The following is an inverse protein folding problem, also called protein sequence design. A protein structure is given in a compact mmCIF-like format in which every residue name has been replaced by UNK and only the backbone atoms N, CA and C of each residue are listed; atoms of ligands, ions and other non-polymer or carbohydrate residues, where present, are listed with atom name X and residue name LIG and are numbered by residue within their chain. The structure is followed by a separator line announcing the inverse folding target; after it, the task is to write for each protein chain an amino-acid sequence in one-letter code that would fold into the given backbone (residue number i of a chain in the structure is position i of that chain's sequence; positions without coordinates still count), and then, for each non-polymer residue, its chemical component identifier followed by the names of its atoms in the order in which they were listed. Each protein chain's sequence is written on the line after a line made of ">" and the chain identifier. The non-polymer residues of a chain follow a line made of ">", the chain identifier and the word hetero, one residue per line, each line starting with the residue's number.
data_IF_138902313964
#
_entry.id   IF_138902313964
#
_cell.length_a   1.000
_cell.length_b   1.000
_cell.length_c   1.000
_cell.angle_alpha   90.00
_cell.angle_beta   90.00
_cell.angle_gamma   90.00
#
_symmetry.space_group_name_H-M   'P 1'
#
loop_
_entity.id
_entity.type
_entity.pdbx_description
1 polymer ?
#
# COMPACT_ATOMS: atom_id res chain seq x y z
N UNK A 1 7.92 -11.17 -11.74
CA UNK A 1 8.42 -12.06 -10.64
C UNK A 1 7.99 -11.23 -9.73
N UNK A 2 7.13 -11.56 -8.50
CA UNK A 2 7.27 -10.88 -7.43
C UNK A 2 8.53 -10.74 -6.47
N UNK A 3 8.69 -9.99 -5.42
CA UNK A 3 10.51 -9.49 -4.69
C UNK A 3 10.39 -10.97 -3.65
N UNK A 4 9.13 -11.42 -3.35
CA UNK A 4 9.45 -12.47 -2.18
C UNK A 4 9.82 -13.88 -2.74
N UNK A 5 9.68 -14.49 -4.10
CA UNK A 5 10.64 -15.50 -4.76
C UNK A 5 11.99 -14.99 -5.15
N UNK A 6 12.18 -13.83 -4.73
CA UNK A 6 13.54 -13.41 -5.26
C UNK A 6 14.63 -12.79 -4.05
N UNK A 7 13.76 -12.54 -2.89
CA UNK A 7 14.03 -12.52 -1.19
C UNK A 7 14.20 -14.11 -0.78
N UNK A 8 13.41 -15.02 -1.04
CA UNK A 8 13.71 -16.52 -0.93
C UNK A 8 15.00 -16.48 -1.35
N UNK A 9 15.64 -16.32 -2.55
CA UNK A 9 16.72 -16.51 -3.73
C UNK A 9 17.97 -16.23 -2.19
N UNK A 10 17.61 -14.94 -2.07
CA UNK A 10 18.69 -14.51 -1.30
C UNK A 10 19.19 -14.57 -0.13
N UNK A 11 18.66 -15.32 0.39
CA UNK A 11 18.60 -16.37 1.98
C UNK A 11 18.23 -14.89 2.96
N UNK A 12 17.33 -15.06 4.10
CA UNK A 12 17.15 -14.20 4.97
C UNK A 12 17.28 -12.83 4.83
N UNK A 13 16.94 -12.56 4.07
CA UNK A 13 17.43 -11.01 3.74
C UNK A 13 16.87 -9.92 3.92
N UNK A 14 17.02 -8.92 4.59
CA UNK A 14 16.21 -7.91 5.81
C UNK A 14 15.80 -6.55 4.78
N UNK A 15 16.28 -6.51 3.67
CA UNK A 15 16.41 -4.77 2.93
C UNK A 15 14.72 -5.00 2.60
N UNK A 16 13.83 -6.11 2.03
CA UNK A 16 13.02 -6.35 0.79
C UNK A 16 12.25 -7.36 1.38
N UNK A 17 12.50 -7.65 2.98
CA UNK A 17 11.45 -8.47 3.39
C UNK A 17 10.23 -8.20 4.31
N UNK A 18 9.55 -9.45 4.03
CA UNK A 18 8.17 -9.40 5.20
C UNK A 18 8.84 -8.94 6.03
N UNK A 19 8.83 -8.38 7.24
CA UNK A 19 8.94 -8.53 8.52
C UNK A 19 7.67 -8.79 9.22
N UNK A 20 8.38 -9.84 10.05
CA UNK A 20 6.59 -9.99 10.77
C UNK A 20 6.44 -9.23 11.19
N UNK A 21 5.09 -9.09 11.63
CA UNK A 21 4.19 -7.86 12.10
C UNK A 21 4.58 -7.85 13.67
N UNK A 22 4.72 -6.45 14.43
CA UNK A 22 5.17 -6.07 15.78
C UNK A 22 3.45 -5.96 16.62
N UNK A 23 3.42 -6.26 17.55
CA UNK A 23 2.49 -5.88 18.35
C UNK A 23 1.69 -4.47 17.84
N UNK A 24 0.36 -4.47 17.57
CA UNK A 24 -0.37 -2.67 17.27
C UNK A 24 0.38 -2.21 16.27
N UNK A 25 0.87 -2.98 14.58
CA UNK A 25 1.38 -2.44 13.50
C UNK A 25 -0.28 -2.41 12.76
N UNK A 26 -0.20 -1.78 12.14
CA UNK A 26 -0.71 -1.97 10.84
C UNK A 26 -0.55 -1.53 9.87
N UNK A 27 -0.58 -2.26 8.54
CA UNK A 27 0.05 -2.65 7.23
C UNK A 27 -1.48 -1.70 6.60
N UNK A 28 -0.58 -0.73 5.32
CA UNK A 28 -1.86 -0.20 4.42
C UNK A 28 -0.97 -0.66 3.09
N UNK A 29 -2.05 -1.03 2.08
CA UNK A 29 -1.65 -1.04 0.79
C UNK A 29 -2.40 0.44 -0.51
N UNK A 30 -1.70 1.19 -0.73
CA UNK A 30 -2.17 2.14 -1.15
C UNK A 30 -1.80 1.70 -3.04
N UNK A 31 -3.18 2.36 -3.95
CA UNK A 31 -3.01 1.73 -5.47
C UNK A 31 -3.92 3.43 -5.81
N UNK A 32 -2.61 3.74 -6.68
CA UNK A 32 -3.50 5.10 -7.96
C UNK A 32 -3.30 4.31 -8.95
N UNK A 33 -4.29 4.19 -9.12
CA UNK A 33 -4.48 3.04 -10.65
C UNK A 33 -4.39 4.02 -11.73
N UNK A 34 -4.01 3.49 -13.10
CA UNK A 34 -3.92 4.46 -14.36
C UNK A 34 -3.89 3.59 -15.09
N UNK A 35 -4.88 4.59 -16.61
CA UNK A 35 -5.08 3.33 -17.59
C UNK A 35 -3.66 2.73 -18.52
N UNK A 36 -4.06 1.82 -19.38
CA UNK A 36 -3.44 1.76 -20.35
C UNK A 36 -3.06 2.84 -21.49
N UNK A 37 -1.76 2.36 -21.72
CA UNK A 37 -1.32 3.58 -22.12
C UNK A 37 -1.83 4.34 -23.33
N UNK A 38 -1.78 5.07 -23.46
CA UNK A 38 -2.89 6.10 -24.49
C UNK A 38 -1.16 6.35 -25.54
N UNK A 39 -1.26 6.79 -26.88
CA UNK A 39 -0.67 7.01 -27.99
C UNK A 39 0.36 8.60 -28.37
N UNK A 40 -0.62 9.01 -26.59
CA UNK A 40 -0.19 10.45 -26.65
C UNK A 40 0.34 10.66 -25.44
N UNK A 41 1.47 11.12 -25.42
CA UNK A 41 2.45 11.80 -24.09
C UNK A 41 1.64 11.54 -22.99
N UNK A 42 2.95 10.99 -22.07
CA UNK A 42 2.62 10.57 -20.73
C UNK A 42 1.68 9.07 -20.22
N UNK A 43 2.13 8.05 -20.25
CA UNK A 43 1.27 7.48 -19.84
C UNK A 43 1.66 7.44 -18.25
N UNK A 44 0.32 7.65 -18.08
CA UNK A 44 0.32 7.25 -16.20
C UNK A 44 0.33 6.15 -15.86
N UNK A 45 1.11 5.93 -14.62
CA UNK A 45 1.58 4.35 -13.97
C UNK A 45 0.49 4.22 -12.77
N UNK A 46 0.31 3.28 -12.25
CA UNK A 46 -0.44 2.84 -11.51
C UNK A 46 0.71 2.69 -10.73
N UNK A 47 0.51 3.23 -9.36
CA UNK A 47 1.70 3.41 -8.07
C UNK A 47 0.85 3.05 -7.26
N UNK A 48 1.84 1.84 -6.62
CA UNK A 48 1.41 0.73 -5.61
C UNK A 48 2.41 1.47 -4.04
N UNK A 49 2.01 1.34 -2.91
CA UNK A 49 2.76 1.85 -1.84
C UNK A 49 2.45 0.60 -0.80
N UNK A 50 3.49 0.13 -0.19
CA UNK A 50 3.28 -0.43 1.42
C UNK A 50 3.47 0.12 2.75
N UNK A 51 2.91 1.02 3.47
CA UNK A 51 3.37 1.74 4.64
C UNK A 51 2.66 0.81 5.89
N UNK A 52 3.99 0.58 6.68
CA UNK A 52 3.95 0.19 7.64
C UNK A 52 4.03 1.07 8.98
N UNK A 53 2.47 1.08 9.83
CA UNK A 53 2.20 1.77 10.63
C UNK A 53 3.12 1.62 11.68
N UNK A 54 3.64 2.26 12.62
CA UNK A 54 4.06 1.39 13.92
C UNK A 54 3.91 2.35 15.14
N UNK A 55 3.18 1.13 16.35
CA UNK A 55 2.74 2.92 17.21
C UNK A 55 4.22 2.73 17.80
N UNK A 56 4.22 4.31 18.22
CA UNK A 56 5.48 5.15 19.20
C UNK A 56 4.90 4.70 20.67
N UNK A 57 6.05 5.26 21.51
CA UNK A 57 5.59 5.67 23.11
C UNK A 57 4.69 5.85 23.46
N UNK A 58 4.85 7.51 22.19
CA UNK A 58 3.85 8.57 22.81
C UNK A 58 2.66 8.43 22.08
N UNK A 59 2.11 7.14 22.14
CA UNK A 59 0.50 6.91 21.62
C UNK A 59 0.46 7.29 20.01
N UNK A 60 1.37 7.71 19.50
CA UNK A 60 0.97 7.70 18.28
C UNK A 60 2.07 6.92 16.75
N UNK A 61 1.47 6.97 15.29
CA UNK A 61 2.36 6.12 14.96
C UNK A 61 3.22 6.87 14.13
N UNK A 62 4.37 5.95 13.43
CA UNK A 62 5.11 6.40 12.34
C UNK A 62 4.92 5.65 11.39
N UNK A 63 5.10 6.39 10.24
CA UNK A 63 4.60 5.54 8.99
C UNK A 63 5.50 4.98 8.24
N UNK A 64 6.35 4.08 8.28
CA UNK A 64 7.41 3.46 7.27
C UNK A 64 6.99 2.90 5.73
N UNK A 65 7.42 3.57 4.86
CA UNK A 65 7.40 3.05 3.12
C UNK A 65 8.24 1.78 3.62
N UNK A 66 7.57 0.78 3.16
CA UNK A 66 8.34 -0.39 3.21
C UNK A 66 8.77 -1.48 1.65
N UNK A 67 7.70 -0.58 0.92
CA UNK A 67 7.42 -1.27 -0.12
C UNK A 67 7.46 -0.29 -1.16
N UNK A 68 6.95 -0.20 -2.78
CA UNK A 68 6.86 1.01 -3.61
C UNK A 68 6.96 -0.23 -5.30
N UNK A 69 5.92 0.21 -5.47
CA UNK A 69 5.88 -0.26 -7.08
C UNK A 69 5.09 0.50 -7.98
N UNK A 70 5.56 0.77 -9.05
CA UNK A 70 4.79 1.21 -10.48
C UNK A 70 4.83 0.37 -11.11
N UNK A 71 3.34 0.22 -12.57
CA UNK A 71 2.96 -0.79 -13.17
C UNK A 71 2.64 -0.10 -14.49
N UNK A 72 2.56 -0.15 -15.66
CA UNK A 72 2.73 0.36 -17.09
C UNK A 72 1.90 -0.79 -17.66
N UNK A 73 1.07 -0.05 -18.45
CA UNK A 73 -0.06 -0.82 -19.82
C UNK A 73 -0.72 -1.99 -19.33
N UNK A 74 -1.20 -2.51 -17.89
CA UNK A 74 -1.95 -3.36 -17.33
C UNK A 74 -3.12 -3.26 -17.56
N UNK A 75 -4.09 -3.93 -17.49
CA UNK A 75 -5.60 -4.34 -17.44
C UNK A 75 -5.65 -4.26 -15.83
N UNK A 76 -6.88 -3.88 -15.73
CA UNK A 76 -7.78 -4.28 -14.38
C UNK A 76 -7.52 -5.22 -13.44
N UNK A 77 -7.90 -6.42 -14.39
CA UNK A 77 -7.89 -7.54 -13.87
C UNK A 77 -6.57 -7.81 -13.86
N UNK A 78 -5.40 -7.58 -14.35
CA UNK A 78 -4.14 -7.53 -13.60
C UNK A 78 -3.83 -6.98 -13.17
N UNK A 79 -4.13 -5.66 -12.84
CA UNK A 79 -3.79 -4.46 -11.45
C UNK A 79 -4.33 -5.21 -10.44
N UNK A 80 -5.55 -5.69 -10.44
CA UNK A 80 -6.21 -6.28 -9.28
C UNK A 80 -5.57 -7.57 -8.78
N UNK A 81 -4.77 -8.53 -9.74
CA UNK A 81 -4.40 -9.77 -9.26
C UNK A 81 -3.11 -8.81 -8.68
N UNK A 82 -1.66 -8.02 -8.88
CA UNK A 82 -0.76 -7.17 -8.24
C UNK A 82 -0.80 -6.72 -7.20
N UNK A 83 -2.11 -6.01 -6.38
CA UNK A 83 -2.42 -5.58 -5.61
C UNK A 83 -2.57 -6.38 -4.82
N UNK A 84 -3.46 -8.13 -5.21
CA UNK A 84 -4.32 -8.46 -4.39
C UNK A 84 -2.95 -9.59 -3.38
N UNK A 85 -1.90 -9.88 -4.47
CA UNK A 85 -0.35 -10.68 -4.14
C UNK A 85 0.00 -10.12 -3.21
N UNK A 86 0.32 -8.85 -3.18
CA UNK A 86 1.18 -8.07 -2.36
C UNK A 86 0.38 -7.86 -1.47
N UNK A 87 -1.18 -7.53 -1.01
CA UNK A 87 -1.82 -7.60 0.21
C UNK A 87 -1.37 -8.27 0.99
N UNK A 88 -1.44 -10.11 0.29
CA UNK A 88 -1.18 -11.08 0.70
C UNK A 88 0.13 -10.99 1.37
N UNK A 89 1.28 -10.90 0.52
CA UNK A 89 2.29 -11.19 0.72
C UNK A 89 2.98 -10.14 1.82
N UNK A 90 2.83 -8.99 1.92
CA UNK A 90 3.20 -7.95 3.02
C UNK A 90 2.42 -7.79 4.15
N UNK A 91 1.01 -9.32 4.37
CA UNK A 91 -0.02 -9.50 5.56
C UNK A 91 -0.89 -8.02 6.00
N UNK A 92 -0.82 -6.63 4.67
CA UNK A 92 -1.70 -6.09 4.62
C UNK A 92 -2.87 -5.81 5.60
N UNK A 93 -3.69 -5.17 6.67
CA UNK A 93 -4.85 -4.85 6.83
C UNK A 93 -5.91 -4.43 5.94
N UNK A 94 -5.22 -3.58 5.32
CA UNK A 94 -6.05 -2.12 4.45
C UNK A 94 -5.68 -2.03 3.27
N UNK A 95 -6.31 -2.23 1.84
CA UNK A 95 -6.25 -1.95 0.85
C UNK A 95 -6.70 -0.33 0.85
N UNK A 96 -6.27 0.53 0.27
CA UNK A 96 -6.80 2.29 0.22
C UNK A 96 -6.40 2.48 -1.95
N UNK A 97 -7.60 2.54 -2.12
CA UNK A 97 -8.06 2.79 -3.50
C UNK A 97 -8.67 3.87 -3.74
N UNK A 98 -8.62 4.49 -5.11
CA UNK A 98 -8.90 5.79 -5.89
C UNK A 98 -10.36 4.95 -6.16
N UNK A 99 -11.74 5.08 -5.93
CA UNK A 99 -13.22 4.48 -6.74
C UNK A 99 -13.34 5.21 -7.61
N UNK A 100 -12.86 6.14 -7.92
CA UNK A 100 -13.44 7.01 -9.27
C UNK A 100 -12.51 6.88 -10.63
N UNK A 101 -13.43 6.69 -11.43
CA UNK A 101 -13.01 5.98 -12.69
C UNK A 101 -12.65 4.76 -12.67
N UNK A 102 -11.00 4.26 -13.04
CA UNK A 102 -10.53 2.63 -13.41
C UNK A 102 -10.23 2.61 -12.24
N UNK A 103 -10.07 3.07 -11.10
CA UNK A 103 -10.35 2.17 -9.84
C UNK A 103 -11.60 1.85 -9.67
N UNK A 104 -12.78 1.84 -9.97
CA UNK A 104 -13.53 1.23 -9.74
C UNK A 104 -13.95 -0.50 -10.27
N UNK A 105 -13.01 -0.18 -11.64
CA UNK A 105 -12.90 -1.28 -12.21
C UNK A 105 -12.28 -2.12 -11.58
N UNK A 106 -10.70 -1.81 -11.28
CA UNK A 106 -10.11 -2.82 -9.94
C UNK A 106 -10.78 -3.49 -8.50
N UNK A 107 -11.03 -2.28 -8.00
CA UNK A 107 -12.66 -2.77 -7.24
C UNK A 107 -13.41 -3.88 -7.40
N UNK A 108 -14.03 -3.80 -8.60
CA UNK A 108 -14.61 -5.13 -8.88
C UNK A 108 -14.06 -5.95 -9.45
N UNK A 109 -12.66 -6.14 -9.79
CA UNK A 109 -12.19 -7.04 -9.81
C UNK A 109 -11.73 -7.81 -8.08
N UNK A 110 -11.31 -7.03 -6.95
CA UNK A 110 -10.74 -7.69 -5.94
C UNK A 110 -12.61 -8.10 -5.24
N UNK A 111 -13.28 -7.44 -5.40
CA UNK A 111 -14.54 -7.68 -4.91
C UNK A 111 -15.57 -9.18 -5.73
N UNK A 112 -14.40 -9.81 -6.17
CA UNK A 112 -14.75 -11.37 -6.62
C UNK A 112 -13.70 -11.82 -6.34
N UNK A 113 -13.93 -13.23 -6.28
CA UNK A 113 -12.73 -14.73 -6.48
C UNK A 113 -11.88 -14.09 -7.52
N UNK A 114 -10.45 -13.77 -7.12
CA UNK A 114 -9.15 -13.87 -8.40
C UNK A 114 -8.56 -15.05 -8.48
N UNK A 115 -8.60 -15.28 -9.88
CA UNK A 115 -7.80 -16.77 -9.88
C UNK A 115 -6.41 -16.13 -10.43
N UNK A 116 -5.16 -16.51 -10.16
CA UNK A 116 -3.91 -16.63 -10.93
C UNK A 116 -3.86 -17.60 -11.93
N UNK A 117 -3.82 -17.37 -12.80
CA UNK A 117 -4.23 -18.53 -14.38
C UNK A 117 -2.39 -19.04 -14.32
N UNK A 118 -1.15 -18.03 -13.64
CA UNK A 118 0.14 -18.94 -13.90
C UNK A 118 0.32 -19.89 -12.61
N UNK A 119 -0.13 -19.84 -11.52
CA UNK A 119 -0.28 -20.80 -10.26
C UNK A 119 -1.14 -21.76 -10.19
N UNK A 120 -2.72 -21.29 -10.89
CA UNK A 120 -3.88 -21.65 -10.19
C UNK A 120 -3.95 -21.31 -8.50
N UNK A 121 -3.55 -20.54 -8.16
CA UNK A 121 -4.01 -20.13 -7.24
C UNK A 121 -5.19 -19.10 -6.88
N UNK A 122 -6.18 -19.37 -6.06
CA UNK A 122 -7.27 -18.57 -5.46
C UNK A 122 -7.45 -17.64 -4.18
N UNK A 123 -7.62 -16.24 -4.85
CA UNK A 123 -7.31 -15.50 -3.64
C UNK A 123 -9.03 -14.58 -3.97
N UNK A 124 -9.63 -14.69 -2.64
CA UNK A 124 -11.06 -14.91 -2.31
C UNK A 124 -11.42 -13.33 -2.44
N UNK A 125 -12.49 -12.92 -2.43
CA UNK A 125 -12.55 -11.63 -2.89
C UNK A 125 -12.83 -10.68 -1.08
N UNK A 126 -12.35 -9.43 -1.96
CA UNK A 126 -12.75 -8.64 -0.27
C UNK A 126 -13.44 -7.54 -0.74
N UNK A 127 -14.11 -6.58 0.34
CA UNK A 127 -15.14 -5.77 -0.07
C UNK A 127 -14.73 -4.39 0.70
N UNK A 128 -15.19 -3.46 0.44
CA UNK A 128 -15.02 -2.04 0.90
C UNK A 128 -15.87 -2.12 2.49
N UNK A 129 -15.10 -1.23 3.37
CA UNK A 129 -15.06 -1.18 4.97
C UNK A 129 -15.58 0.13 5.41
N UNK A 130 -15.50 1.50 4.04
CA UNK A 130 -15.95 2.09 4.82
C UNK A 130 -17.28 3.54 3.59
N UNK A 131 -17.54 2.48 2.51
CA UNK A 131 -18.53 3.18 2.08
C UNK A 131 -19.75 2.12 0.87
N UNK A 132 -20.77 1.87 1.48
CA UNK A 132 -22.22 1.36 1.55
C UNK A 132 -22.13 1.24 0.19
N UNK A 133 -22.40 2.13 -1.03
CA UNK A 133 -22.15 2.02 -2.49
C UNK A 133 -21.42 0.85 -2.71
N UNK A 134 -20.39 1.23 -2.41
CA UNK A 134 -18.96 0.13 -2.66
C UNK A 134 -18.81 -1.01 -2.22
N UNK A 135 -19.55 -1.22 -1.08
CA UNK A 135 -19.61 -2.66 -0.13
C UNK A 135 -20.24 -3.31 -1.13
N UNK A 136 -21.53 -2.94 -1.62
CA UNK A 136 -23.00 -3.25 -1.98
C UNK A 136 -22.40 -4.21 -3.39
N UNK A 137 -21.37 -3.82 -4.52
CA UNK A 137 -20.89 -4.24 -5.71
C UNK A 137 -20.29 -5.67 -5.34
N UNK A 138 -19.85 -5.92 -3.88
CA UNK A 138 -19.40 -7.30 -3.76
C UNK A 138 -20.48 -8.02 -3.14
N UNK A 139 -20.82 -9.16 -4.15
CA UNK A 139 -21.63 -9.95 -4.01
C UNK A 139 -21.40 -11.47 -3.30
N UNK A 140 -19.99 -11.63 -3.40
CA UNK A 140 -20.02 -12.38 -2.71
C UNK A 140 -19.90 -12.61 -1.04
N UNK A 141 -21.01 -13.67 -0.05
CA UNK A 141 -20.91 -13.17 0.98
C UNK A 141 -19.78 -13.46 2.31
N UNK A 142 -20.18 -13.18 3.08
CA UNK A 142 -18.74 -13.06 4.00
C UNK A 142 -17.12 -12.63 3.48
N UNK A 143 -17.13 -11.94 2.53
CA UNK A 143 -16.12 -11.69 1.72
C UNK A 143 -15.89 -9.76 3.08
N UNK A 144 -14.28 -10.24 3.06
CA UNK A 144 -13.15 -9.11 3.96
C UNK A 144 -13.11 -7.74 3.94
N UNK A 145 -13.91 -6.86 4.74
CA UNK A 145 -13.92 -5.74 4.71
C UNK A 145 -12.73 -4.84 5.03
N UNK A 146 -11.78 -4.67 3.96
CA UNK A 146 -10.45 -4.10 3.91
C UNK A 146 -10.33 -2.92 2.81
N UNK A 147 -10.88 -2.65 1.98
CA UNK A 147 -11.06 -1.71 0.92
C UNK A 147 -11.87 -0.64 1.51
N UNK A 148 -10.73 -0.11 1.61
CA UNK A 148 -10.77 1.51 1.68
C UNK A 148 -11.18 2.58 0.25
N UNK A 149 -11.89 2.83 -0.24
CA UNK A 149 -12.31 3.08 -1.20
C UNK A 149 -12.25 4.82 -0.90
N UNK A 150 -11.92 5.76 -1.38
CA UNK A 150 -11.56 6.92 -1.20
C UNK A 150 -12.36 7.59 -2.63
N UNK A 151 -12.59 8.87 -2.74
CA UNK A 151 -13.24 9.74 -3.43
C UNK A 151 -12.44 10.79 -4.12
N UNK A 152 -11.30 10.95 -5.04
CA UNK A 152 -10.32 11.99 -5.01
C UNK A 152 -11.27 13.05 -5.64
N UNK A 153 -12.02 13.88 -4.17
CA UNK A 153 -12.17 15.37 -4.54
C UNK A 153 -11.41 16.32 -4.41
N UNK A 154 -11.68 17.60 -4.65
CA UNK A 154 -11.10 18.81 -4.56
C UNK A 154 -10.68 18.92 -2.76
N UNK A 155 -11.64 18.53 -1.91
CA UNK A 155 -11.29 18.67 -0.68
C UNK A 155 -10.86 17.76 -0.32
N UNK A 156 -10.81 16.26 -0.64
CA UNK A 156 -9.85 15.58 -0.03
C UNK A 156 -8.54 15.26 -0.64
N UNK A 157 -8.21 16.05 -1.86
CA UNK A 157 -6.57 16.20 -2.17
C UNK A 157 -6.19 17.01 -1.46
N UNK A 158 -6.57 18.18 -0.80
CA UNK A 158 -6.07 19.30 -0.59
C UNK A 158 -5.84 19.30 0.82
N UNK A 159 -6.64 17.90 1.64
CA UNK A 159 -6.46 17.49 3.38
C UNK A 159 -5.66 16.30 3.04
N UNK A 160 -5.17 15.73 2.05
CA UNK A 160 -3.95 15.08 1.76
C UNK A 160 -2.78 15.42 2.04
N UNK A 161 -2.80 16.43 0.96
CA UNK A 161 -1.67 17.78 0.80
C UNK A 161 -1.15 17.77 2.01
N UNK A 162 -2.11 18.84 2.59
CA UNK A 162 -1.41 18.94 4.15
C UNK A 162 -1.61 18.14 4.90
N UNK A 163 -2.15 16.81 5.11
CA UNK A 163 -1.26 15.75 5.75
C UNK A 163 -0.35 15.09 5.46
N UNK A 164 0.15 15.00 4.33
CA UNK A 164 1.66 14.57 3.75
C UNK A 164 2.65 15.40 4.13
N UNK A 165 2.47 16.91 3.46
CA UNK A 165 3.28 17.62 4.58
C UNK A 165 3.50 17.83 5.80
N UNK A 166 2.62 17.60 6.80
CA UNK A 166 2.50 17.65 8.14
C UNK A 166 3.50 16.39 8.26
N UNK A 167 3.21 15.09 7.68
CA UNK A 167 3.93 14.24 7.93
C UNK A 167 5.18 13.57 8.15
N UNK A 168 5.69 14.54 6.87
CA UNK A 168 7.27 14.74 6.41
C UNK A 168 7.96 15.88 7.30
N UNK A 169 7.12 17.09 7.66
CA UNK A 169 7.68 18.60 8.51
C UNK A 169 7.62 17.71 10.06
N UNK A 170 7.10 17.04 10.21
CA UNK A 170 6.96 16.08 11.90
C UNK A 170 8.03 15.14 11.93
N UNK A 171 8.30 14.46 10.85
CA UNK A 171 9.53 13.33 11.26
C UNK A 171 8.82 11.72 11.20
N UNK A 172 7.26 11.85 10.80
CA UNK A 172 6.42 10.95 11.17
C UNK A 172 6.43 10.50 9.99
N UNK A 173 6.74 10.56 8.80
CA UNK A 173 6.81 9.31 7.26
C UNK A 173 8.32 9.22 7.12
N UNK A 174 8.88 8.23 6.72
CA UNK A 174 9.70 7.61 6.61
C UNK A 174 10.10 6.77 5.13
N UNK A 175 10.52 7.38 4.02
CA UNK A 175 10.91 6.66 2.95
C UNK A 175 11.36 5.38 2.78
N UNK A 176 11.14 4.62 1.72
CA UNK A 176 12.47 3.47 1.90
C UNK A 176 13.67 4.02 0.87
N UNK A 177 14.87 3.61 1.27
CA UNK A 177 15.89 4.33 0.69
C UNK A 177 16.00 4.65 -0.76
N UNK A 178 16.54 5.65 -0.97
CA UNK A 178 16.79 5.56 -2.78
C UNK A 178 17.68 4.92 -3.36
N UNK A 179 17.85 4.54 -4.83
CA UNK A 179 18.27 3.43 -5.34
C UNK A 179 19.75 3.70 -5.17
N UNK A 180 20.27 4.95 -4.78
CA UNK A 180 21.90 5.69 -4.56
C UNK A 180 22.23 5.16 -3.30
N UNK A 181 21.24 5.25 -2.58
CA UNK A 181 21.86 4.66 -0.45
C UNK A 181 21.46 2.81 -0.67
N UNK A 182 20.46 2.87 -1.48
CA UNK A 182 20.46 1.56 -1.36
C UNK A 182 21.46 0.92 -2.00
N UNK A 183 22.57 1.26 -3.11
CA UNK A 183 23.45 0.07 -4.18
C UNK A 183 24.21 -0.30 -3.43
N UNK A 184 25.00 0.20 -2.23
CA UNK A 184 26.10 -0.93 -1.34
C UNK A 184 25.61 -1.51 -0.55
N UNK A 185 24.77 -1.18 0.58
CA UNK A 185 23.90 -2.36 1.04
C UNK A 185 23.56 -3.57 0.08
N UNK A 186 22.72 -3.43 -0.95
CA UNK A 186 22.67 -4.63 -2.10
C UNK A 186 23.58 -5.21 -2.53
N UNK A 187 24.81 -4.86 -2.62
CA UNK A 187 25.57 -5.45 -2.89
C UNK A 187 26.85 -6.12 -1.65
N UNK A 188 26.17 -5.93 -0.54
CA UNK A 188 26.79 -6.41 0.38
C UNK A 188 25.97 -7.35 1.18
N UNK A 189 24.75 -7.92 0.71
CA UNK A 189 23.90 -9.41 0.80
C UNK A 189 24.51 -10.59 -0.32
N UNK A 190 24.98 -11.67 0.62
CA UNK A 190 25.35 -12.56 0.08
C UNK A 190 24.49 -13.15 -0.80
N UNK A 191 25.11 -13.54 -1.97
CA UNK A 191 24.14 -13.84 -3.28
C UNK A 191 24.07 -13.12 -4.20
N UNK A 192 23.78 -11.72 -3.94
CA UNK A 192 23.49 -10.64 -4.62
C UNK A 192 24.03 -10.91 -5.91
N UNK A 193 25.60 -10.67 -5.97
CA UNK A 193 26.07 -10.91 -7.09
C UNK A 193 26.15 -11.89 -8.00
N UNK A 194 25.48 -12.86 -7.36
CA UNK A 194 25.38 -13.99 -8.16
C UNK A 194 24.18 -14.07 -9.30
N UNK A 195 23.25 -12.84 -9.18
CA UNK A 195 22.11 -12.70 -9.94
C UNK A 195 21.82 -12.42 -11.11
N UNK A 196 21.01 -12.73 -11.84
CA UNK A 196 21.27 -12.34 -13.49
C UNK A 196 20.96 -11.18 -12.93
N UNK A 197 21.53 -10.26 -14.42
CA UNK A 197 20.90 -8.14 -14.72
C UNK A 197 19.73 -8.75 -14.10
N UNK A 198 18.48 -9.28 -14.56
CA UNK A 198 16.95 -8.98 -14.37
C UNK A 198 16.49 -9.04 -13.22
N UNK A 199 16.98 -9.74 -12.51
CA UNK A 199 16.56 -10.16 -11.01
C UNK A 199 17.31 -9.22 -10.37
N UNK A 200 18.53 -8.69 -10.46
CA UNK A 200 19.40 -7.54 -9.22
C UNK A 200 18.51 -6.25 -9.44
N UNK A 201 17.37 -5.90 -11.42
CA UNK A 201 17.19 -5.34 -11.64
C UNK A 201 15.88 -4.99 -10.42
N UNK A 202 14.98 -5.91 -10.93
CA UNK A 202 13.47 -6.63 -9.52
C UNK A 202 13.59 -6.16 -8.49
N UNK A 203 14.91 -6.44 -7.76
CA UNK A 203 15.44 -6.04 -6.60
C UNK A 203 15.36 -4.79 -6.35
N UNK A 204 16.04 -3.99 -7.20
CA UNK A 204 16.12 -2.39 -7.42
C UNK A 204 14.69 -1.74 -7.52
N UNK A 205 13.91 -2.15 -7.98
CA UNK A 205 12.84 -1.40 -8.83
C UNK A 205 11.79 -0.45 -7.36
N UNK A 206 11.85 -0.76 -5.93
CA UNK A 206 11.31 -0.62 -5.00
C UNK A 206 12.27 1.27 -4.62
N UNK A 207 13.69 0.62 -4.71
CA UNK A 207 14.22 1.82 -4.12
C UNK A 207 14.12 3.31 -5.82
N UNK A 208 14.29 2.35 -6.81
CA UNK A 208 14.30 3.16 -7.98
C UNK A 208 12.66 4.50 -7.76
N UNK A 209 11.94 3.41 -7.60
CA UNK A 209 10.58 4.06 -7.72
C UNK A 209 10.67 5.18 -6.66
N UNK A 210 11.02 4.62 -5.20
CA UNK A 210 11.75 5.65 -4.58
C UNK A 210 12.50 7.23 -4.88
N UNK A 211 13.31 7.26 -5.47
CA UNK A 211 14.51 7.74 -5.93
C UNK A 211 13.20 8.85 -6.57
N UNK A 212 12.21 8.17 -7.91
CA UNK A 212 11.34 9.05 -8.79
C UNK A 212 10.09 9.47 -8.00
N UNK A 213 9.71 8.96 -6.73
CA UNK A 213 8.79 10.01 -6.18
C UNK A 213 9.51 11.21 -5.39
N UNK A 214 10.83 11.24 -4.46
CA UNK A 214 11.60 11.95 -4.42
C UNK A 214 11.37 12.80 -5.72
N UNK A 215 12.14 12.77 -6.98
CA UNK A 215 11.81 13.35 -7.76
C UNK A 215 10.35 14.25 -8.36
N UNK A 216 9.55 13.80 -8.16
CA UNK A 216 8.14 13.97 -8.32
C UNK A 216 7.80 15.08 -6.99
N UNK A 217 8.01 14.97 -5.84
CA UNK A 217 7.81 15.56 -4.89
C UNK A 217 8.51 16.73 -4.70
N UNK A 218 9.65 17.08 -5.23
CA UNK A 218 10.39 17.65 -4.99
C UNK A 218 9.90 18.93 -6.31
N UNK A 219 9.57 17.69 -7.84
CA UNK A 219 9.19 18.92 -8.81
C UNK A 219 7.29 19.43 -8.84
N UNK A 220 6.75 18.76 -7.77
CA UNK A 220 5.29 19.75 -7.98
C UNK A 220 5.11 20.68 -7.54
N UNK A 221 4.39 21.54 -8.14
CA UNK A 221 3.78 23.13 -7.70
C UNK A 221 2.43 22.82 -7.01
N UNK A 222 2.17 24.36 -6.80
CA UNK A 222 0.91 24.04 -5.92
C UNK A 222 0.36 25.27 -5.92
N UNK A 223 -1.50 25.54 -5.93
CA UNK A 223 -1.96 26.69 -5.91
C UNK A 223 -3.31 26.81 -4.98
N UNK A 224 -2.99 27.88 -4.12
CA UNK A 224 -3.79 28.25 -3.53
C UNK A 224 -5.46 28.99 -4.30
N UNK A 225 -6.62 28.13 -3.87
CA UNK A 225 -7.76 28.89 -4.20
C UNK A 225 -9.02 28.43 -3.02
N UNK A 226 -9.76 29.69 -2.63
CA UNK A 226 -11.02 29.26 -1.93
C UNK A 226 -10.59 28.34 -0.23
N UNK A 227 -9.30 28.30 0.12
CA UNK A 227 -8.79 27.93 1.19
C UNK A 227 -8.71 26.20 1.46
N UNK A 228 -8.31 26.52 -0.37
CA UNK A 228 -8.00 24.86 -0.91
C UNK A 228 -6.88 25.24 -1.61
N UNK A 229 -5.77 23.90 -1.32
CA UNK A 229 -4.42 23.51 -2.15
C UNK A 229 -4.96 22.64 -3.37
N UNK A 230 -4.74 23.04 -4.29
CA UNK A 230 -4.33 22.20 -5.68
C UNK A 230 -2.85 21.73 -5.64
N UNK A 231 -2.60 20.32 -5.51
CA UNK A 231 -1.25 20.17 -6.02
C UNK A 231 -1.35 19.51 -7.96
N UNK A 232 -0.60 19.93 -8.47
CA UNK A 232 -0.58 19.61 -10.07
C UNK A 232 1.25 19.54 -10.03
N UNK A 233 1.25 18.64 -11.80
CA UNK A 233 2.56 18.34 -11.99
C UNK A 233 2.85 19.35 -13.19
N UNK A 234 4.15 19.59 -13.15
CA UNK A 234 4.24 20.17 -14.60
C UNK A 234 4.07 19.23 -15.80
N UNK A 235 3.81 20.51 -17.27
CA UNK A 235 3.63 19.78 -18.35
C UNK A 235 5.01 18.46 -18.68
N UNK A 236 4.21 17.15 -18.88
CA UNK A 236 5.26 16.28 -18.79
C UNK A 236 6.21 15.17 -17.83
N UNK A 237 5.18 15.91 -16.64
CA UNK A 237 5.89 15.25 -15.36
C UNK A 237 4.62 14.56 -15.16
N UNK A 238 4.74 13.62 -13.75
CA UNK A 238 3.57 12.69 -13.35
C UNK A 238 3.24 13.10 -11.66
N UNK A 239 2.54 12.42 -11.35
CA UNK A 239 2.20 12.77 -9.41
C UNK A 239 1.60 11.38 -9.16
N UNK A 240 1.63 10.10 -9.94
CA UNK A 240 1.21 9.07 -9.66
C UNK A 240 1.74 8.73 -8.28
N UNK A 241 2.90 9.03 -8.00
CA UNK A 241 3.72 8.19 -6.75
C UNK A 241 3.38 8.72 -5.68
N UNK A 242 3.41 10.19 -5.59
CA UNK A 242 2.89 11.52 -4.72
C UNK A 242 1.21 11.14 -4.80
N UNK A 243 0.18 10.98 -5.53
CA UNK A 243 -1.30 10.41 -5.16
C UNK A 243 -1.33 9.29 -4.28
N UNK A 244 -0.94 8.28 -4.43
CA UNK A 244 -1.09 7.14 -4.10
C UNK A 244 -0.34 7.22 -2.90
N UNK A 245 0.61 7.76 -2.09
CA UNK A 245 1.69 8.03 -0.50
C UNK A 245 0.39 8.71 -0.33
N UNK A 246 -0.16 10.21 -0.83
CA UNK A 246 -0.84 10.99 -0.25
C UNK A 246 -2.46 10.23 0.29
N UNK A 247 -2.68 9.94 -0.08
CA UNK A 247 -4.17 8.97 -0.01
C UNK A 247 -3.95 7.81 0.87
N UNK A 248 -2.42 7.13 0.94
CA UNK A 248 -2.01 6.15 2.09
C UNK A 248 -2.05 6.98 3.71
N UNK A 249 -1.17 7.79 3.49
CA UNK A 249 -0.66 8.78 4.28
C UNK A 249 -1.73 9.27 5.34
N UNK A 250 -2.95 9.95 3.85
CA UNK A 250 -4.18 10.68 4.64
C UNK A 250 -4.92 9.58 5.64
N UNK A 251 -5.25 8.01 5.03
CA UNK A 251 -5.81 6.97 5.39
C UNK A 251 -5.25 6.48 6.53
N UNK A 252 -4.25 6.80 6.96
CA UNK A 252 -3.14 6.34 7.89
C UNK A 252 -4.00 7.20 8.84
N UNK A 253 -3.64 8.69 9.00
CA UNK A 253 -4.12 9.29 9.73
C UNK A 253 -5.31 9.22 10.15
N UNK A 254 -6.18 9.11 9.44
CA UNK A 254 -7.97 8.64 10.29
C UNK A 254 -8.18 7.68 11.05
N UNK A 255 -7.09 6.82 10.75
CA UNK A 255 -7.27 5.17 11.16
C UNK A 255 -6.48 5.36 12.74
N UNK A 256 -5.37 6.34 12.46
CA UNK A 256 -4.84 6.85 14.27
C UNK A 256 -5.53 8.02 15.05
N UNK A 257 -6.24 8.55 13.99
CA UNK A 257 -7.06 9.50 15.07
C UNK A 257 -8.61 8.94 15.45
N UNK A 258 -9.07 7.77 14.72
CA UNK A 258 -10.25 7.02 15.14
C UNK A 258 -9.93 6.25 16.59
N UNK A 259 -8.51 5.54 16.57
CA UNK A 259 -8.16 4.75 17.59
C UNK A 259 -7.65 5.61 18.87
N UNK A 260 -7.33 6.99 18.79
CA UNK A 260 -7.45 8.20 20.01
C UNK A 260 -8.15 8.04 20.15
N UNK A 261 -9.56 8.59 19.78
CA UNK A 261 -10.58 8.75 20.15
C UNK A 261 -11.09 7.79 20.75
N UNK A 262 -11.33 6.34 20.17
CA UNK A 262 -11.63 5.37 20.93
C UNK A 262 -11.37 4.91 22.36
N UNK A 263 -9.57 4.90 23.15
CA UNK A 263 -8.77 5.27 23.69
C UNK A 263 -9.35 6.24 24.69
N UNK A 264 -9.58 7.56 24.44
CA UNK A 264 -9.90 8.14 25.35
C UNK A 264 -11.33 8.49 25.45
N UNK A 265 -12.13 7.63 25.12
CA UNK A 265 -13.65 7.37 25.25
C UNK A 265 -13.75 5.87 26.30
N UNK A 266 -12.82 4.96 26.57
CA UNK A 266 -12.68 4.22 26.96
C UNK A 266 -11.94 4.29 28.43
N UNK A 267 -12.98 5.34 28.96
CA UNK A 267 -12.15 5.53 30.50
C UNK A 267 -11.92 4.58 31.66
N UNK A 268 -11.93 3.18 31.18
CA UNK A 268 -11.45 2.17 31.77
C UNK A 268 -10.07 1.16 31.25
N UNK A 269 -9.66 1.87 30.06
CA UNK A 269 -8.74 1.18 29.71
C UNK A 269 -7.13 1.16 30.12
N UNK A 270 -6.95 0.75 30.90
CA UNK A 270 -5.61 0.10 31.46
C UNK A 270 -4.65 -0.43 30.48
N UNK A 271 -5.37 -1.41 29.61
CA UNK A 271 -4.90 -2.34 28.28
C UNK A 271 -4.51 -1.04 26.92
N UNK A 272 -3.16 -1.45 27.06
CA UNK A 272 -2.26 -0.61 25.77
C UNK A 272 -3.45 -1.47 24.77
N UNK A 273 -3.55 -0.14 23.32
CA UNK A 273 -3.79 -0.49 22.38
C UNK A 273 -3.78 -2.03 21.82
N UNK A 274 -4.80 -2.79 21.16
CA UNK A 274 -5.09 -3.94 20.54
C UNK A 274 -5.96 -3.51 19.51
N UNK A 275 -5.90 -2.94 18.06
CA UNK A 275 -6.50 -2.87 17.19
C UNK A 275 -6.60 -3.92 16.70
N UNK A 276 -8.08 -4.97 17.34
CA UNK A 276 -7.64 -6.04 16.52
C UNK A 276 -8.03 -5.75 14.59
N UNK A 277 -6.98 -6.20 13.95
CA UNK A 277 -7.21 -5.80 12.64
C UNK A 277 -8.13 -6.63 12.20
N UNK A 278 -8.88 -6.71 11.20
CA UNK A 278 -10.15 -7.70 10.54
C UNK A 278 -9.49 -8.92 10.70
N UNK A 279 -10.34 -9.60 11.19
CA UNK A 279 -10.10 -11.30 11.43
C UNK A 279 -9.92 -11.71 10.23
N UNK A 280 -8.75 -11.88 9.80
CA UNK A 280 -8.47 -12.72 8.75
C UNK A 280 -9.03 -13.93 8.79
N UNK A 281 -10.21 -14.52 8.73
CA UNK A 281 -10.83 -15.66 8.01
C UNK A 281 -11.04 -16.41 6.83
N UNK A 282 -9.24 -16.06 6.12
CA UNK A 282 -8.83 -17.15 4.80
C UNK A 282 -8.87 -18.34 5.34
N UNK A 283 -9.66 -19.39 4.97
CA UNK A 283 -8.98 -20.41 4.78
C UNK A 283 -7.79 -20.76 4.15
N UNK A 284 -6.72 -20.83 4.89
CA UNK A 284 -6.02 -21.67 4.30
C UNK A 284 -6.33 -22.67 3.40
N UNK A 285 -6.21 -22.58 2.19
CA UNK A 285 -6.24 -23.37 1.03
C UNK A 285 -5.25 -24.56 1.29
N UNK A 286 -5.34 -25.86 1.56
CA UNK A 286 -4.36 -26.58 2.15
C UNK A 286 -3.37 -27.20 0.89
N UNK A 287 -2.19 -26.33 1.95
CA UNK A 287 -0.92 -26.41 1.75
C UNK A 287 -0.34 -27.03 2.69
N UNK A 288 -0.01 -28.17 2.46
CA UNK A 288 0.91 -29.30 3.67
C UNK A 288 1.23 -28.81 4.81
N UNK A 289 0.62 -29.19 6.08
CA UNK A 289 1.08 -29.08 7.69
C UNK A 289 -0.02 -28.12 7.76
N UNK A 290 -1.61 -28.92 8.45
CA UNK A 290 -2.45 -27.98 9.00
C UNK A 290 -2.10 -27.15 10.58
N UNK A 291 -1.53 -25.97 10.62
CA UNK A 291 -1.73 -25.08 11.06
C UNK A 291 -2.64 -23.97 10.80
N UNK A 292 -3.75 -24.11 11.53
CA UNK A 292 -5.14 -23.13 11.99
C UNK A 292 -4.56 -21.94 12.12
N UNK A 293 -4.34 -20.79 11.48
CA UNK A 293 -3.35 -19.42 12.15
C UNK A 293 -4.53 -19.14 12.89
N UNK A 294 -5.18 -19.49 13.87
CA UNK A 294 -6.16 -19.17 14.79
C UNK A 294 -5.95 -19.29 16.28
N UNK A 295 -4.76 -18.72 16.66
CA UNK A 295 -4.35 -18.28 18.03
C UNK A 295 -2.76 -17.63 17.45
N UNK A 296 -3.17 -16.45 18.28
CA UNK A 296 -2.66 -15.42 18.91
C UNK A 296 -2.41 -13.56 18.40
N UNK A 297 -3.41 -13.57 18.75
CA UNK A 297 -3.16 -11.85 18.49
C UNK A 297 -3.47 -11.54 20.01
N UNK A 298 -2.32 -11.67 20.98
CA UNK A 298 -2.28 -10.66 22.18
C UNK A 298 -1.08 -9.59 22.30
#
# INVERSE_FOLDING_TARGET
>A
MLPSRLASKLGNNQNIRIVPKQNGEIRILSADIALMSSKKHNNDATAIFINQMVPTKAGRYTSNIVYTESCEGLRTDDQALIIRKLYDEFECDYIVLDSAGLGVGVYDCLARDLVDTDTGEVYPALSCCNNSEMAARCTVPNAQKVIWCIKASAQFNSDAAFSLREGFRSGRIRLLSTEYEAEEPLKKIKGYSSLSPDEQVQIQLPYINTTLLVDELTKLQHEESSGKVKIFERAGMRKDRYSSLAYNYYVAMQMENKLIKRFNNDSNATEMFVIKPPSYTGKAVNGINGRTKNDRWY
#
